data_IF_674403432729
#
_entry.id   IF_674403432729
#
_cell.length_a   1.000
_cell.length_b   1.000
_cell.length_c   1.000
_cell.angle_alpha   90.00
_cell.angle_beta   90.00
_cell.angle_gamma   90.00
#
_symmetry.space_group_name_H-M   'P 1'
#
loop_
_entity.id
_entity.type
_entity.pdbx_description
1 polymer ?
#
# COMPACT_ATOMS: atom_id res chain seq x y z
N UNK A 1 12.29 -9.22 -29.73
CA UNK A 1 12.70 -8.02 -30.32
C UNK A 1 12.81 -6.98 -28.99
N UNK A 2 13.38 -5.69 -29.42
CA UNK A 2 12.73 -4.76 -28.69
C UNK A 2 11.90 -4.19 -28.60
N UNK A 3 11.43 -3.23 -27.53
CA UNK A 3 9.69 -2.80 -27.36
C UNK A 3 10.15 -1.33 -27.27
N UNK A 4 11.51 -0.62 -26.56
CA UNK A 4 11.53 0.72 -27.39
C UNK A 4 12.67 0.77 -28.05
N UNK A 5 12.60 1.22 -29.49
CA UNK A 5 13.80 1.35 -30.46
C UNK A 5 13.36 2.16 -30.98
N UNK A 6 14.61 2.84 -31.44
CA UNK A 6 13.92 3.93 -32.42
C UNK A 6 13.51 3.23 -33.75
N UNK A 7 13.43 3.84 -34.77
CA UNK A 7 13.23 4.09 -36.17
C UNK A 7 14.06 3.03 -37.13
N UNK A 8 15.10 2.64 -36.67
CA UNK A 8 16.19 1.94 -36.81
C UNK A 8 16.71 0.83 -36.24
N UNK A 9 16.03 0.47 -35.25
CA UNK A 9 16.35 -0.50 -34.19
C UNK A 9 17.46 -0.83 -32.98
N UNK A 10 17.86 0.32 -32.87
CA UNK A 10 18.74 0.66 -31.88
C UNK A 10 17.95 1.19 -30.90
N UNK A 11 18.85 1.01 -29.67
CA UNK A 11 17.72 1.27 -28.22
C UNK A 11 16.99 2.98 -28.50
N UNK A 12 16.31 3.36 -28.15
CA UNK A 12 15.98 4.48 -27.79
C UNK A 12 16.97 5.52 -27.08
N UNK A 13 17.92 6.67 -27.20
CA UNK A 13 18.36 7.16 -26.14
C UNK A 13 17.46 8.12 -25.51
N UNK A 14 17.79 8.05 -23.66
CA UNK A 14 17.69 8.72 -22.81
C UNK A 14 16.69 10.43 -22.32
N UNK A 15 18.14 10.94 -24.16
CA UNK A 15 17.05 12.23 -24.20
C UNK A 15 16.17 12.51 -25.18
N UNK A 16 16.14 10.88 -26.36
CA UNK A 16 14.92 11.26 -27.63
C UNK A 16 13.56 10.93 -26.61
N UNK A 17 13.87 9.81 -25.21
CA UNK A 17 12.70 9.50 -24.34
C UNK A 17 11.89 10.69 -24.20
N UNK A 18 12.81 11.47 -23.31
CA UNK A 18 13.19 12.51 -22.99
C UNK A 18 12.15 13.69 -23.42
N UNK A 19 12.28 13.71 -25.23
CA UNK A 19 11.98 15.13 -25.89
C UNK A 19 10.75 14.39 -26.12
N UNK A 20 10.32 12.98 -25.99
CA UNK A 20 9.40 12.75 -26.57
C UNK A 20 7.89 12.79 -25.48
N UNK A 21 8.59 12.49 -24.47
CA UNK A 21 7.72 12.88 -22.88
C UNK A 21 7.32 14.51 -23.11
N UNK A 22 8.16 15.17 -23.67
CA UNK A 22 7.91 16.78 -23.27
C UNK A 22 6.69 17.10 -24.25
N UNK A 23 6.78 16.50 -24.88
CA UNK A 23 5.92 16.65 -26.20
C UNK A 23 4.32 16.68 -25.93
N UNK A 24 4.65 15.34 -25.60
CA UNK A 24 3.24 14.44 -25.03
C UNK A 24 2.74 15.25 -23.46
N UNK A 25 3.55 15.83 -22.75
CA UNK A 25 3.16 16.30 -21.95
C UNK A 25 2.07 17.74 -21.91
N UNK A 26 3.29 18.36 -22.97
CA UNK A 26 2.32 19.74 -23.72
C UNK A 26 1.21 19.49 -23.98
N UNK A 27 1.04 18.65 -24.68
CA UNK A 27 -0.06 18.44 -25.53
C UNK A 27 -1.12 17.38 -24.48
N UNK A 28 -0.69 17.01 -23.29
CA UNK A 28 -1.81 16.83 -22.49
C UNK A 28 -1.89 18.04 -21.54
N UNK A 29 -1.65 19.10 -21.75
CA UNK A 29 -2.00 20.54 -21.15
C UNK A 29 -1.08 20.34 -19.32
N UNK A 30 -0.37 19.18 -19.40
CA UNK A 30 0.28 19.10 -17.80
C UNK A 30 1.26 20.14 -17.59
N UNK A 31 1.95 20.13 -16.47
CA UNK A 31 2.48 21.51 -15.96
C UNK A 31 4.14 21.25 -16.86
N UNK A 32 5.05 22.25 -16.74
CA UNK A 32 5.99 22.17 -17.53
C UNK A 32 7.37 21.86 -16.78
N UNK A 33 7.38 21.56 -15.46
CA UNK A 33 8.04 20.77 -14.43
C UNK A 33 8.26 19.57 -14.18
N UNK A 34 6.84 18.64 -14.71
CA UNK A 34 6.64 17.96 -14.71
C UNK A 34 7.98 16.35 -15.23
N UNK A 35 8.47 15.95 -14.52
CA UNK A 35 9.65 14.89 -15.53
C UNK A 35 8.71 13.85 -15.48
N UNK A 36 9.46 12.74 -16.19
CA UNK A 36 9.19 11.35 -16.85
C UNK A 36 8.94 10.59 -15.29
N UNK A 37 9.95 10.98 -14.42
CA UNK A 37 10.19 10.32 -13.17
C UNK A 37 9.08 10.14 -12.27
N UNK A 38 8.33 11.52 -12.18
CA UNK A 38 6.69 11.82 -11.78
C UNK A 38 5.91 10.77 -11.79
N UNK A 39 5.76 10.11 -13.37
CA UNK A 39 4.75 8.80 -13.30
C UNK A 39 5.48 7.80 -12.43
N UNK A 40 6.34 7.81 -12.39
CA UNK A 40 7.34 6.68 -10.92
C UNK A 40 6.85 7.14 -9.92
N UNK A 41 6.83 8.34 -9.22
CA UNK A 41 6.29 8.27 -7.80
C UNK A 41 4.55 8.34 -7.69
N UNK A 42 4.21 8.81 -8.66
CA UNK A 42 2.71 8.83 -8.52
C UNK A 42 2.46 6.99 -8.33
N UNK A 43 2.58 6.10 -9.37
CA UNK A 43 2.47 4.87 -9.19
C UNK A 43 3.06 4.74 -7.99
N UNK A 44 4.19 4.64 -7.15
CA UNK A 44 4.74 4.35 -5.80
C UNK A 44 3.59 4.34 -4.68
N UNK A 45 3.34 6.40 -4.51
CA UNK A 45 2.54 6.85 -4.13
C UNK A 45 1.22 5.88 -3.90
N UNK A 46 0.79 5.74 -4.87
CA UNK A 46 -0.52 4.95 -5.31
C UNK A 46 -0.60 3.32 -4.61
N UNK A 47 0.72 2.47 -4.88
CA UNK A 47 0.83 1.35 -4.33
C UNK A 47 1.31 1.15 -2.70
N UNK A 48 1.81 2.47 -2.19
CA UNK A 48 1.62 2.45 -0.90
C UNK A 48 0.74 3.17 -0.04
N UNK A 49 -0.51 3.78 -1.22
CA UNK A 49 -1.57 4.31 -0.25
C UNK A 49 -2.32 2.88 0.07
N UNK A 50 -2.28 2.08 -0.81
CA UNK A 50 -3.40 0.86 -0.43
C UNK A 50 -2.64 -0.50 -0.31
N UNK A 51 -1.18 -0.48 -0.02
CA UNK A 51 -0.63 -1.49 0.23
C UNK A 51 0.55 -1.22 1.35
N UNK A 52 1.53 -2.10 0.94
CA UNK A 52 2.52 -2.21 1.99
C UNK A 52 3.91 -1.41 1.46
N UNK A 53 4.62 -0.78 2.46
CA UNK A 53 6.50 -0.85 1.08
C UNK A 53 6.93 -1.80 0.77
N UNK A 54 6.81 -2.95 1.15
CA UNK A 54 7.83 -3.89 1.00
C UNK A 54 7.08 -4.18 -0.54
N UNK A 55 5.89 -4.38 -0.78
CA UNK A 55 5.12 -5.08 -1.88
C UNK A 55 5.46 -3.91 -3.07
N UNK A 56 5.11 -2.34 -2.65
CA UNK A 56 5.65 -1.58 -2.95
C UNK A 56 7.18 -1.52 -3.93
N UNK A 57 7.93 -1.92 -3.10
CA UNK A 57 9.75 -2.08 -3.41
C UNK A 57 9.39 -3.51 -4.71
N UNK A 58 9.13 -4.29 -4.76
CA UNK A 58 9.32 -5.79 -5.50
C UNK A 58 8.57 -4.52 -6.53
N UNK A 59 7.37 -4.63 -6.91
CA UNK A 59 6.12 -4.23 -8.17
C UNK A 59 7.67 -2.85 -8.70
N UNK A 60 8.19 -1.97 -8.02
CA UNK A 60 9.08 -1.09 -8.46
C UNK A 60 10.29 -1.25 -9.21
N UNK A 61 10.83 -2.93 -8.55
CA UNK A 61 11.85 -3.51 -8.84
C UNK A 61 13.36 -3.08 -8.63
N UNK A 62 12.97 -2.36 -7.08
CA UNK A 62 14.21 -2.17 -6.17
C UNK A 62 14.86 -3.33 -5.35
N UNK A 63 16.16 -3.41 -5.75
CA UNK A 63 16.89 -4.42 -4.84
C UNK A 63 16.59 -4.60 -3.32
N UNK A 64 16.71 -2.97 -3.14
CA UNK A 64 16.49 -3.05 -1.38
C UNK A 64 15.16 -2.17 -1.21
N UNK A 65 14.14 -2.51 -0.52
CA UNK A 65 13.45 -1.82 0.46
C UNK A 65 13.49 -1.07 0.90
N UNK A 66 14.54 -0.62 1.60
CA UNK A 66 15.01 0.65 1.95
C UNK A 66 14.93 1.69 0.94
N UNK A 67 15.17 2.07 -0.37
CA UNK A 67 14.88 2.47 -1.59
C UNK A 67 13.85 3.48 -1.13
N UNK A 68 12.84 2.37 -1.09
CA UNK A 68 11.19 3.04 -1.31
C UNK A 68 10.99 3.18 0.08
N UNK A 69 11.73 3.11 1.00
CA UNK A 69 11.37 3.49 2.51
C UNK A 69 12.10 4.89 2.67
N UNK A 70 13.21 5.16 2.42
CA UNK A 70 13.94 6.41 2.07
C UNK A 70 12.72 7.56 1.81
N UNK A 71 12.58 6.99 0.77
CA UNK A 71 11.83 8.33 -0.50
C UNK A 71 10.52 8.33 -0.10
N UNK A 72 9.71 7.41 0.18
CA UNK A 72 8.27 7.48 0.26
C UNK A 72 7.69 7.14 1.96
N UNK A 73 8.88 6.70 2.46
CA UNK A 73 8.43 6.79 4.12
C UNK A 73 7.55 7.83 5.01
N UNK A 74 8.23 9.15 4.58
CA UNK A 74 6.92 10.13 4.96
C UNK A 74 5.36 10.31 4.35
N UNK A 75 5.08 9.37 4.00
CA UNK A 75 4.11 8.85 2.95
C UNK A 75 2.78 8.19 4.11
N UNK A 76 4.08 7.74 5.20
CA UNK A 76 3.53 6.45 5.94
C UNK A 76 2.90 7.52 7.90
N UNK A 77 2.37 8.43 7.84
CA UNK A 77 2.14 9.12 8.88
C UNK A 77 1.38 8.25 9.57
N UNK A 78 1.46 7.78 11.10
CA UNK A 78 0.84 7.27 11.85
C UNK A 78 0.50 5.79 11.80
N UNK A 79 1.26 5.28 10.62
CA UNK A 79 1.23 3.90 10.18
C UNK A 79 1.19 2.79 11.85
N UNK A 80 2.09 3.19 12.63
CA UNK A 80 2.02 2.60 14.03
C UNK A 80 0.98 2.49 14.82
N UNK A 81 0.34 4.01 14.76
CA UNK A 81 -1.06 4.55 15.78
C UNK A 81 -2.22 2.99 14.90
N UNK A 82 -2.32 3.13 13.60
CA UNK A 82 -3.35 2.79 12.99
C UNK A 82 -3.01 0.97 13.20
N UNK A 83 -1.68 0.79 13.32
CA UNK A 83 -1.62 -0.64 13.45
C UNK A 83 -2.05 -0.97 15.02
N UNK A 84 -1.62 -0.21 15.87
CA UNK A 84 -2.01 -0.93 17.20
C UNK A 84 -3.61 -0.85 17.35
N UNK A 85 -4.11 0.40 17.01
CA UNK A 85 -5.60 1.00 17.19
C UNK A 85 -6.14 -0.84 15.91
N UNK A 86 -5.78 -0.99 15.29
CA UNK A 86 -6.31 -2.94 14.39
C UNK A 86 -6.25 -3.39 15.54
N UNK A 87 -5.12 -4.03 15.96
CA UNK A 87 -4.96 -4.96 17.24
C UNK A 87 -5.93 -4.75 18.13
N UNK A 88 -6.12 -3.95 19.03
CA UNK A 88 -6.63 -2.79 20.21
C UNK A 88 -8.29 -3.71 19.84
N UNK A 89 -8.93 -3.29 18.60
CA UNK A 89 -10.21 -3.87 18.20
C UNK A 89 -10.16 -5.20 18.06
N UNK A 90 -9.44 -5.74 17.43
CA UNK A 90 -9.30 -7.37 17.51
C UNK A 90 -9.17 -7.73 18.81
N UNK A 91 -8.50 -7.64 19.78
CA UNK A 91 -8.30 -8.16 21.25
C UNK A 91 -10.04 -7.45 21.99
N UNK A 92 -10.16 -6.30 21.44
CA UNK A 92 -11.79 -6.13 22.41
C UNK A 92 -13.05 -7.01 21.60
N UNK A 93 -12.69 -7.07 20.54
CA UNK A 93 -13.80 -8.14 19.75
C UNK A 93 -13.99 -9.89 20.28
N UNK A 94 -12.25 -9.95 20.48
CA UNK A 94 -12.32 -11.67 20.71
C UNK A 94 -12.54 -11.63 22.54
N UNK A 95 -12.10 -10.55 23.42
CA UNK A 95 -12.58 -10.53 24.40
C UNK A 95 -14.20 -10.23 24.66
N UNK A 96 -15.15 -10.10 24.19
CA UNK A 96 -16.14 -9.84 24.02
C UNK A 96 -16.61 -11.36 24.37
N UNK A 97 -16.72 -12.09 23.34
CA UNK A 97 -17.03 -13.23 22.64
C UNK A 97 -16.92 -14.23 23.99
N UNK A 98 -15.31 -14.47 24.34
CA UNK A 98 -15.25 -14.77 25.83
C UNK A 98 -16.07 -14.82 27.10
N UNK A 99 -16.31 -13.42 26.99
CA UNK A 99 -17.42 -13.00 27.94
C UNK A 99 -18.83 -13.81 27.38
N UNK A 100 -19.76 -13.64 26.49
CA UNK A 100 -20.50 -13.95 26.35
C UNK A 100 -20.57 -15.38 26.17
N UNK A 101 -19.71 -16.27 26.25
CA UNK A 101 -18.98 -17.95 26.28
C UNK A 101 -20.00 -17.87 27.93
N UNK A 102 -18.77 -17.41 29.07
CA UNK A 102 -19.05 -17.49 29.83
C UNK A 102 -20.43 -16.97 31.11
N UNK A 103 -21.19 -16.20 30.16
CA UNK A 103 -22.38 -15.98 30.69
C UNK A 103 -23.41 -17.12 30.51
N UNK A 104 -23.10 -17.00 29.16
CA UNK A 104 -24.12 -18.68 28.56
C UNK A 104 -23.76 -19.92 29.38
N UNK A 105 -22.54 -20.31 29.47
CA UNK A 105 -22.20 -21.58 30.71
C UNK A 105 -22.73 -21.46 32.03
N UNK A 106 -22.95 -19.91 32.29
CA UNK A 106 -23.53 -19.94 33.84
C UNK A 106 -24.56 -19.42 34.20
N UNK A 107 -25.50 -19.56 32.60
CA UNK A 107 -26.96 -19.55 33.02
C UNK A 107 -27.74 -20.95 32.46
N UNK A 108 -26.88 -21.92 32.45
CA UNK A 108 -27.86 -23.45 32.18
C UNK A 108 -27.74 -24.40 33.73
N UNK A 109 -26.91 -23.52 34.51
CA UNK A 109 -26.57 -24.47 35.38
C UNK A 109 -27.37 -23.97 37.13
N UNK A 110 -28.50 -23.16 37.16
CA UNK A 110 -29.72 -22.93 37.91
C UNK A 110 -30.81 -23.77 37.38
N UNK A 111 -30.94 -24.84 37.24
CA UNK A 111 -32.12 -25.48 36.64
C UNK A 111 -32.65 -26.90 37.49
N UNK A 112 -31.91 -26.81 38.85
CA UNK A 112 -32.36 -28.09 39.17
C UNK A 112 -32.78 -28.04 40.95
N UNK A 113 -33.63 -26.91 41.10
CA UNK A 113 -34.09 -27.06 42.75
C UNK A 113 -35.63 -28.06 42.72
N UNK A 114 -34.91 -29.67 42.63
CA UNK A 114 -36.09 -30.49 43.05
C UNK A 114 -36.59 -30.22 44.42
N UNK A 115 -37.76 -30.14 44.16
CA UNK A 115 -38.99 -30.20 44.79
C UNK A 115 -39.30 -31.86 45.76
N UNK A 116 -39.04 -31.86 47.25
CA UNK A 116 -39.25 -33.27 47.57
C UNK A 116 -39.40 -32.47 48.93
#
# INVERSE_FOLDING_TARGET
>A
GRVLASLVGTPISAQNLIRGFKRLRESAGMPADTRIHDIRHGSASHLIADGDIATASRILGHSNAYVTLAIYGHMLPHASSRAMARIGALHDAASATLRDEEEAATSEDDGDQGEG
#
